data_IF_447566362666
#
_entry.id   IF_447566362666
#
_cell.length_a   1.000
_cell.length_b   1.000
_cell.length_c   1.000
_cell.angle_alpha   90.00
_cell.angle_beta   90.00
_cell.angle_gamma   90.00
#
_symmetry.space_group_name_H-M   'P 1'
#
loop_
_entity.id
_entity.type
_entity.pdbx_description
1 polymer ?
#
# COMPACT_ATOMS: atom_id res chain seq x y z
N UNK A 1 -4.33 -22.23 17.27
CA UNK A 1 -3.80 -21.49 17.25
C UNK A 1 -4.69 -20.49 16.51
N UNK A 2 -4.73 -19.07 16.93
CA UNK A 2 -5.41 -17.95 16.51
C UNK A 2 -4.68 -17.13 15.80
N UNK A 3 -5.36 -17.23 14.37
CA UNK A 3 -4.67 -16.70 13.01
C UNK A 3 -5.17 -15.40 13.46
N UNK A 4 -4.57 -14.77 14.17
CA UNK A 4 -3.95 -13.18 14.43
C UNK A 4 -4.39 -12.27 12.86
N UNK A 5 -6.10 -11.91 12.05
CA UNK A 5 -5.78 -11.03 10.89
C UNK A 5 -5.77 -9.65 11.21
N UNK A 6 -5.60 -9.26 10.73
CA UNK A 6 -5.66 -7.46 10.76
C UNK A 6 -5.55 -6.63 9.22
N UNK A 7 -6.86 -5.57 9.30
CA UNK A 7 -7.13 -5.16 8.04
C UNK A 7 -6.16 -3.78 8.34
N UNK A 8 -5.33 -2.78 7.35
CA UNK A 8 -4.71 -2.11 6.98
C UNK A 8 -5.86 -1.43 5.70
N UNK A 9 -5.63 -0.16 5.70
CA UNK A 9 -6.44 1.18 4.89
C UNK A 9 -5.67 1.80 5.21
N UNK A 10 -5.08 2.51 3.44
CA UNK A 10 -4.62 3.57 3.29
C UNK A 10 -4.11 4.33 2.00
N UNK A 11 -3.58 5.49 1.65
CA UNK A 11 -3.15 5.34 0.30
C UNK A 11 -1.58 4.55 0.08
N UNK A 12 -2.03 3.99 -0.93
CA UNK A 12 -0.79 3.05 -1.78
C UNK A 12 0.56 3.60 -2.33
N UNK A 13 1.37 3.95 -1.38
CA UNK A 13 2.82 4.99 -2.65
C UNK A 13 4.07 3.50 -2.03
N UNK A 14 4.85 3.77 -2.97
CA UNK A 14 6.44 2.92 -3.32
C UNK A 14 7.16 3.69 -2.06
N UNK A 15 7.88 2.45 -1.88
CA UNK A 15 8.93 2.63 -0.67
C UNK A 15 9.65 3.77 -0.60
N UNK A 16 10.09 3.94 -1.85
CA UNK A 16 10.86 4.59 -2.54
C UNK A 16 10.41 6.37 -2.61
N UNK A 17 9.01 6.56 -2.56
CA UNK A 17 8.81 7.74 -2.41
C UNK A 17 8.20 8.06 -1.01
N UNK A 18 8.35 6.99 -0.22
CA UNK A 18 8.07 7.17 1.14
C UNK A 18 9.64 7.34 2.27
N UNK A 19 10.81 6.99 1.62
CA UNK A 19 12.12 7.48 1.67
C UNK A 19 12.23 8.90 1.44
N UNK A 20 12.07 9.12 0.26
CA UNK A 20 12.30 10.24 -0.49
C UNK A 20 11.75 11.85 0.41
N UNK A 21 10.25 11.72 0.80
CA UNK A 21 9.64 13.04 1.72
C UNK A 21 9.39 12.37 3.05
N UNK A 22 9.45 13.96 3.84
CA UNK A 22 9.61 14.03 5.45
C UNK A 22 7.82 13.81 5.45
N UNK A 23 7.82 12.94 6.54
CA UNK A 23 6.58 12.37 7.41
C UNK A 23 4.98 12.91 7.07
N UNK A 24 5.77 14.33 7.51
CA UNK A 24 4.46 15.54 8.08
C UNK A 24 4.04 15.91 6.45
N UNK A 25 4.54 15.75 5.50
CA UNK A 25 3.61 16.03 3.96
C UNK A 25 3.36 14.70 3.20
N UNK A 26 3.72 13.43 4.01
CA UNK A 26 3.31 12.37 3.70
C UNK A 26 1.91 12.15 3.32
N UNK A 27 0.81 12.79 3.98
CA UNK A 27 -0.36 12.36 3.69
C UNK A 27 -0.95 13.11 2.47
N UNK A 28 -0.45 14.41 2.02
CA UNK A 28 -0.63 15.27 0.76
C UNK A 28 -0.10 14.46 -0.61
N UNK A 29 1.35 14.11 -0.10
CA UNK A 29 1.83 13.32 -1.47
C UNK A 29 0.99 12.20 -1.64
N UNK A 30 0.67 11.28 -0.66
CA UNK A 30 -0.09 9.72 -0.96
C UNK A 30 -1.33 10.06 -1.61
N UNK A 31 -2.17 11.44 -1.52
CA UNK A 31 -3.26 12.13 -1.80
C UNK A 31 -3.17 12.13 -3.75
N UNK A 32 -2.02 12.80 -3.89
CA UNK A 32 -1.52 13.15 -5.28
C UNK A 32 -0.65 12.54 -5.88
N UNK A 33 -0.46 11.27 -5.16
CA UNK A 33 0.48 9.46 -5.79
C UNK A 33 -0.16 9.44 -7.09
N UNK A 34 0.67 9.41 -8.56
CA UNK A 34 -0.38 8.96 -9.36
C UNK A 34 -0.34 7.34 -9.76
N UNK A 35 -1.17 6.61 -10.38
CA UNK A 35 -1.58 5.42 -10.76
C UNK A 35 0.11 5.71 -11.41
N UNK A 36 1.06 6.43 -12.73
CA UNK A 36 1.72 5.93 -13.55
C UNK A 36 2.73 5.82 -12.98
N UNK A 37 3.16 6.87 -11.47
CA UNK A 37 4.10 6.39 -10.68
C UNK A 37 4.24 5.23 -9.39
N UNK A 38 3.15 4.85 -9.60
CA UNK A 38 2.95 2.99 -8.71
C UNK A 38 3.26 2.37 -9.43
N UNK A 39 3.05 2.69 -11.08
CA UNK A 39 3.65 1.74 -12.05
C UNK A 39 4.97 1.50 -12.11
N UNK A 40 5.54 2.60 -12.28
CA UNK A 40 7.05 2.80 -13.03
C UNK A 40 7.80 2.00 -12.50
N UNK A 41 8.62 0.88 -13.12
CA UNK A 41 9.39 -0.80 -13.21
C UNK A 41 10.53 -0.53 -11.73
N UNK A 42 10.51 0.91 -11.54
CA UNK A 42 11.79 0.80 -9.92
C UNK A 42 10.78 1.07 -8.74
N UNK A 43 9.49 1.26 -8.68
CA UNK A 43 8.39 1.21 -7.95
C UNK A 43 8.18 -0.63 -7.14
N UNK A 44 7.90 -1.33 -8.16
CA UNK A 44 7.55 -2.82 -8.29
C UNK A 44 9.27 -3.19 -7.66
N UNK A 45 9.94 -3.08 -7.58
CA UNK A 45 11.61 -3.48 -7.33
C UNK A 45 11.46 -3.16 -5.72
N UNK A 46 10.96 -1.94 -5.48
CA UNK A 46 10.96 -1.55 -4.17
C UNK A 46 9.97 -1.46 -3.00
N UNK A 47 9.43 -2.14 -4.05
CA UNK A 47 7.75 -2.51 -2.54
C UNK A 47 7.05 -1.33 -2.24
N UNK A 48 5.95 -1.86 -1.70
CA UNK A 48 4.86 -0.75 -1.31
C UNK A 48 4.36 -0.50 0.23
N UNK A 49 3.69 0.40 0.87
CA UNK A 49 3.26 0.60 1.66
C UNK A 49 1.89 1.47 1.83
N UNK A 50 1.17 1.42 2.73
CA UNK A 50 -0.14 2.55 2.85
C UNK A 50 0.51 3.75 3.86
N UNK A 51 -0.05 4.26 3.64
CA UNK A 51 -0.05 5.59 4.25
C UNK A 51 -1.35 5.90 4.49
N UNK A 52 -1.54 5.47 5.89
CA UNK A 52 -3.41 5.91 6.32
C UNK A 52 -3.77 7.51 6.48
N UNK A 53 -4.79 8.06 7.12
CA UNK A 53 -4.83 9.34 6.82
C UNK A 53 -4.82 9.87 8.28
N UNK A 54 -4.01 9.38 9.37
CA UNK A 54 -2.69 9.80 10.38
C UNK A 54 -1.69 10.34 9.46
N UNK A 55 -1.28 9.82 8.71
CA UNK A 55 -0.38 9.71 7.76
C UNK A 55 1.02 8.50 8.41
N UNK A 56 0.16 7.51 9.07
CA UNK A 56 1.30 6.73 9.12
C UNK A 56 1.55 5.54 8.13
N UNK A 57 2.78 5.32 8.34
CA UNK A 57 2.97 4.37 6.99
C UNK A 57 3.20 2.93 7.85
N UNK A 58 2.58 1.89 6.96
CA UNK A 58 2.57 0.31 7.10
C UNK A 58 2.99 0.13 5.69
N UNK A 59 4.46 -0.69 6.17
CA UNK A 59 5.11 -1.10 5.00
C UNK A 59 4.66 -2.77 4.72
N UNK A 60 4.28 -2.80 3.57
CA UNK A 60 3.67 -4.49 2.80
C UNK A 60 4.79 -5.57 3.12
N UNK A 61 4.98 -6.36 2.92
CA UNK A 61 5.87 -7.40 2.80
C UNK A 61 5.72 -7.95 1.02
N UNK A 62 6.69 -8.00 0.45
CA UNK A 62 7.00 -8.25 -1.10
C UNK A 62 6.23 -9.13 -1.78
N UNK A 63 5.42 -10.21 -0.95
CA UNK A 63 4.10 -11.22 -1.71
C UNK A 63 2.90 -9.86 -1.89
N UNK A 64 2.49 -9.17 -1.32
CA UNK A 64 1.91 -8.05 -1.66
C UNK A 64 2.05 -7.56 -2.81
N UNK A 65 3.40 -7.32 -3.55
CA UNK A 65 3.76 -6.29 -4.59
C UNK A 65 2.78 -6.50 -5.49
N UNK A 66 2.47 -8.22 -6.02
CA UNK A 66 1.93 -8.00 -7.37
C UNK A 66 0.74 -7.88 -6.79
N UNK A 67 -0.23 -7.75 -6.23
CA UNK A 67 -1.68 -7.81 -5.82
C UNK A 67 -1.74 -6.14 -5.78
N UNK A 68 -0.40 -5.73 -5.15
CA UNK A 68 -1.14 -3.94 -4.97
C UNK A 68 -0.45 -3.50 -6.63
N UNK A 69 0.32 -4.05 -7.40
CA UNK A 69 0.21 -3.44 -8.95
C UNK A 69 -0.83 -3.86 -9.95
N UNK A 70 -1.21 -4.93 -9.37
CA UNK A 70 -3.12 -5.68 -10.10
C UNK A 70 -3.68 -4.42 -9.89
N UNK A 71 -4.21 -3.89 -8.48
CA UNK A 71 -4.90 -3.38 -7.88
C UNK A 71 -4.65 -1.74 -8.42
N UNK A 72 -3.32 -1.03 -8.75
CA UNK A 72 -3.29 -0.07 -9.11
C UNK A 72 -3.88 -0.17 -10.62
N UNK A 73 -3.49 -1.12 -11.44
CA UNK A 73 -3.03 -1.27 -12.93
C UNK A 73 -5.08 -1.24 -13.05
N UNK A 74 -5.63 -2.16 -12.26
CA UNK A 74 -7.17 -1.89 -12.52
C UNK A 74 -7.66 -1.08 -12.45
N UNK A 75 -7.19 -0.25 -11.36
CA UNK A 75 -8.08 1.48 -10.82
C UNK A 75 -8.34 1.97 -11.93
N UNK A 76 -9.41 2.89 -11.98
CA UNK A 76 -10.24 3.65 -12.84
C UNK A 76 -9.37 4.78 -12.24
N UNK A 77 -8.97 5.07 -10.85
CA UNK A 77 -8.35 6.35 -10.25
C UNK A 77 -6.95 6.79 -11.08
N UNK A 78 -7.01 8.16 -11.39
CA UNK A 78 -5.59 8.68 -11.90
C UNK A 78 -4.10 8.69 -10.69
N UNK A 79 -5.08 9.10 -9.48
CA UNK A 79 -4.44 9.56 -8.31
C UNK A 79 -4.70 9.01 -7.00
N UNK A 80 -4.10 8.77 -5.88
CA UNK A 80 -4.67 8.81 -4.80
C UNK A 80 -5.08 8.07 -4.55
N UNK A 81 -4.70 6.78 -4.74
CA UNK A 81 -5.03 5.21 -5.18
C UNK A 81 -5.40 4.66 -3.28
N UNK A 82 -6.44 4.50 -2.78
CA UNK A 82 -6.84 3.43 -1.21
C UNK A 82 -6.73 2.63 -1.45
N UNK A 83 -6.20 1.93 -0.86
CA UNK A 83 -6.02 0.57 -0.94
C UNK A 83 -5.99 -0.24 0.43
N UNK A 84 -7.17 -1.42 0.70
CA UNK A 84 -7.15 -2.42 2.34
C UNK A 84 -6.81 -3.88 1.65
N UNK A 85 -5.88 -3.19 2.84
CA UNK A 85 -4.75 -4.55 2.76
C UNK A 85 -5.35 -5.46 3.93
N UNK A 86 -5.42 -7.04 3.95
CA UNK A 86 -5.74 -7.52 4.82
C UNK A 86 -4.43 -8.42 5.00
N UNK A 87 -4.00 -8.85 6.32
CA UNK A 87 -2.44 -9.78 6.20
C UNK A 87 -3.14 -10.47 7.61
N UNK A 88 -2.46 -11.67 8.07
CA UNK A 88 -2.77 -13.08 8.37
C UNK A 88 -1.52 -13.04 9.77
N UNK A 89 -1.19 -13.88 10.48
CA UNK A 89 -0.02 -13.86 11.48
C UNK A 89 0.52 -15.07 10.71
N UNK A 90 1.37 -15.44 10.25
CA UNK A 90 1.72 -16.89 9.91
C UNK A 90 2.34 -17.23 11.09
N UNK A 91 2.35 -18.75 11.07
CA UNK A 91 3.24 -19.79 11.61
C UNK A 91 4.72 -19.34 12.04
N UNK A 92 4.82 -18.82 12.89
CA UNK A 92 6.50 -17.58 12.65
C UNK A 92 6.54 -16.46 13.18
N UNK A 93 5.08 -15.97 13.53
CA UNK A 93 5.19 -14.67 14.10
C UNK A 93 5.09 -13.53 13.13
N UNK A 94 5.52 -13.73 11.76
CA UNK A 94 5.62 -12.67 10.54
C UNK A 94 4.12 -12.29 9.84
N UNK A 95 3.74 -11.02 9.79
CA UNK A 95 2.48 -10.55 9.21
C UNK A 95 2.76 -10.43 7.73
N UNK A 96 1.96 -11.51 6.83
CA UNK A 96 1.73 -12.22 5.60
C UNK A 96 0.50 -11.36 4.75
N UNK A 97 0.50 -10.52 3.66
CA UNK A 97 -0.27 -9.91 2.93
C UNK A 97 -1.24 -11.12 2.39
N UNK A 98 -2.47 -11.35 2.77
CA UNK A 98 -3.18 -12.43 2.13
C UNK A 98 -4.90 -11.81 1.10
N UNK A 99 -4.67 -10.47 1.12
CA UNK A 99 -5.37 -9.68 0.02
C UNK A 99 -5.32 -8.77 0.30
N UNK A 100 -5.05 -7.73 -0.80
CA UNK A 100 -5.43 -6.79 -1.37
C UNK A 100 -6.39 -6.12 -2.12
N UNK A 101 -7.58 -5.07 -1.76
CA UNK A 101 -8.44 -4.65 -2.59
C UNK A 101 -8.64 -3.09 -2.70
N UNK A 102 -8.36 -2.43 -3.65
CA UNK A 102 -8.74 -1.23 -3.85
C UNK A 102 -10.49 -0.57 -3.70
N UNK A 103 -10.04 0.52 -2.78
CA UNK A 103 -11.31 0.94 -1.60
C UNK A 103 -11.84 1.85 -2.31
N UNK A 104 -12.77 2.03 -3.30
CA UNK A 104 -14.05 3.07 -3.55
C UNK A 104 -14.56 3.92 -2.93
N UNK A 105 -13.85 4.80 -2.96
CA UNK A 105 -14.12 6.01 -2.12
C UNK A 105 -15.33 7.16 -3.25
N UNK A 106 -16.55 6.73 -2.72
CA UNK A 106 -18.12 7.57 -3.44
C UNK A 106 -17.94 9.07 -3.05
#
# INVERSE_FOLDING_TARGET
MTNCTETLEGYVVDIICIRKYPNNEMIERARVHTRDCGLAGHCAESGYGLIDEQGRVALLDPKATLQVVKEIRNSQRNRGIKLQVKREMQTGGEMETIEVKEIQQY
#
